data_IF_508646659525
#
_entry.id   IF_508646659525
#
_cell.length_a   1.000
_cell.length_b   1.000
_cell.length_c   1.000
_cell.angle_alpha   90.00
_cell.angle_beta   90.00
_cell.angle_gamma   90.00
#
_symmetry.space_group_name_H-M   'P 1'
#
loop_
_entity.id
_entity.type
_entity.pdbx_description
1 polymer ?
#
# COMPACT_ATOMS: atom_id res chain seq x y z
N UNK A 1 18.30 0.77 -15.37
CA UNK A 1 18.33 1.05 -13.52
C UNK A 1 17.91 2.30 -12.94
N UNK A 2 16.15 2.62 -13.02
CA UNK A 2 15.74 3.49 -12.42
C UNK A 2 15.23 3.38 -11.38
N UNK A 3 15.74 4.79 -10.32
CA UNK A 3 15.23 4.88 -8.88
C UNK A 3 14.17 5.73 -8.37
N UNK A 4 13.67 5.33 -7.68
CA UNK A 4 12.28 5.92 -7.22
C UNK A 4 12.79 6.80 -5.76
N UNK A 5 12.81 7.98 -5.13
CA UNK A 5 12.11 8.20 -3.95
C UNK A 5 10.96 8.38 -3.48
N UNK A 6 10.88 7.70 -2.70
CA UNK A 6 9.22 8.48 -2.33
C UNK A 6 9.47 7.78 -0.74
N UNK A 7 9.14 9.19 -0.01
CA UNK A 7 9.48 9.91 1.54
C UNK A 7 10.77 9.85 1.57
N UNK A 8 11.27 8.91 2.80
CA UNK A 8 12.31 8.63 3.35
C UNK A 8 13.42 7.08 2.56
N UNK A 9 12.69 6.65 1.81
CA UNK A 9 12.90 5.25 0.79
C UNK A 9 13.09 5.73 -0.54
N UNK A 10 14.27 4.65 -0.91
CA UNK A 10 14.73 4.94 -2.33
C UNK A 10 14.44 3.42 -2.90
N UNK A 11 13.57 3.66 -3.72
CA UNK A 11 13.09 2.05 -4.52
C UNK A 11 13.83 1.44 -5.60
N UNK A 12 13.94 1.01 -6.35
CA UNK A 12 14.36 -0.10 -7.42
C UNK A 12 13.56 0.20 -8.25
N UNK A 13 12.60 0.49 -9.31
CA UNK A 13 11.71 0.53 -9.65
C UNK A 13 11.72 -1.02 -10.71
N UNK A 14 12.79 -1.46 -11.13
CA UNK A 14 13.04 -2.74 -12.24
C UNK A 14 12.40 -3.64 -10.88
N UNK A 15 12.47 -3.66 -9.58
CA UNK A 15 12.55 -4.66 -8.67
C UNK A 15 11.02 -4.32 -8.06
N UNK A 16 9.78 -3.41 -8.39
CA UNK A 16 8.93 -3.26 -8.04
C UNK A 16 8.12 -4.55 -8.35
N UNK A 17 7.36 -5.29 -7.54
CA UNK A 17 6.42 -6.19 -8.25
C UNK A 17 5.11 -6.13 -8.26
N UNK A 18 4.44 -5.28 -7.60
CA UNK A 18 2.98 -5.01 -7.26
C UNK A 18 2.80 -3.58 -6.52
N UNK A 19 1.81 -2.79 -6.52
CA UNK A 19 1.46 -1.85 -5.70
C UNK A 19 -0.14 -1.61 -5.26
N UNK A 20 -0.54 -2.11 -4.33
CA UNK A 20 -1.77 -1.61 -3.86
C UNK A 20 -2.26 -0.95 -2.77
N UNK A 21 -3.77 -0.43 -2.92
CA UNK A 21 -3.88 0.14 -1.72
C UNK A 21 -3.30 -0.46 -0.21
N UNK A 22 -3.17 0.30 0.82
CA UNK A 22 -3.58 -0.36 2.14
C UNK A 22 -4.33 0.27 2.84
N UNK A 23 -5.30 -1.16 2.62
CA UNK A 23 -6.42 -1.38 3.18
C UNK A 23 -6.04 -1.63 4.92
N UNK A 24 -6.64 -0.48 5.92
CA UNK A 24 -6.71 -1.19 7.11
C UNK A 24 -7.96 -0.97 7.69
N UNK A 25 -7.91 -1.97 8.88
CA UNK A 25 -9.21 -2.33 9.68
C UNK A 25 -9.31 -0.94 10.53
N UNK A 26 -10.29 -0.34 11.03
CA UNK A 26 -10.50 0.87 11.66
C UNK A 26 -11.24 1.09 12.67
N UNK A 27 -12.43 -0.01 12.62
CA UNK A 27 -13.23 -0.76 13.56
C UNK A 27 -14.22 -1.44 13.02
N UNK A 28 -15.23 -1.83 13.88
CA UNK A 28 -16.42 -2.57 13.70
C UNK A 28 -17.44 -2.57 13.77
N UNK A 29 -18.35 -2.37 12.46
CA UNK A 29 -19.77 -1.77 12.73
C UNK A 29 -20.62 -3.48 13.61
N UNK A 30 -21.09 -3.34 14.45
CA UNK A 30 -21.79 -3.93 14.81
C UNK A 30 -23.46 -4.32 14.22
N UNK A 31 -23.96 -4.79 13.20
CA UNK A 31 -25.11 -4.69 12.97
C UNK A 31 -26.08 -6.09 14.04
N UNK A 32 -26.93 -5.98 14.78
CA UNK A 32 -26.91 -6.83 15.62
C UNK A 32 -27.48 -7.92 15.46
N UNK A 33 -27.34 -8.61 14.36
CA UNK A 33 -27.85 -10.01 14.04
C UNK A 33 -26.28 -11.01 14.01
N UNK A 34 -25.30 -10.54 14.13
CA UNK A 34 -23.95 -11.71 13.97
C UNK A 34 -23.41 -11.39 15.68
N UNK A 35 -22.49 -12.53 15.83
CA UNK A 35 -22.02 -12.37 16.76
C UNK A 35 -20.61 -11.63 16.72
N UNK A 36 -20.09 -11.40 15.43
CA UNK A 36 -19.03 -10.49 15.48
C UNK A 36 -19.45 -9.26 14.50
N UNK A 37 -19.37 -8.16 14.84
CA UNK A 37 -19.39 -6.98 13.71
C UNK A 37 -18.25 -7.30 12.22
N UNK A 38 -18.97 -6.89 11.62
CA UNK A 38 -18.35 -6.58 10.18
C UNK A 38 -16.95 -5.12 10.02
N UNK A 39 -15.91 -5.44 9.84
CA UNK A 39 -15.16 -4.96 9.83
C UNK A 39 -15.01 -3.67 9.07
N UNK A 40 -14.49 -2.26 9.36
CA UNK A 40 -14.55 -1.69 8.74
C UNK A 40 -13.41 -1.19 8.10
N UNK A 41 -13.31 -0.74 6.84
CA UNK A 41 -12.03 -0.81 6.40
C UNK A 41 -11.52 0.74 5.31
N UNK A 42 -10.49 1.00 5.80
CA UNK A 42 -10.04 2.60 5.32
C UNK A 42 -9.08 2.25 4.24
N UNK A 43 -8.53 3.14 3.30
CA UNK A 43 -7.35 2.75 2.50
C UNK A 43 -6.72 4.26 3.42
N UNK A 44 -5.70 3.77 3.57
CA UNK A 44 -4.40 4.36 4.20
C UNK A 44 -3.02 4.14 3.46
N UNK A 45 -3.24 5.17 2.08
CA UNK A 45 -1.99 5.05 1.66
C UNK A 45 -1.56 3.93 0.14
N UNK A 46 -0.46 3.34 0.27
CA UNK A 46 -0.14 2.22 -0.65
C UNK A 46 0.46 1.65 0.21
N UNK A 47 0.70 0.32 -0.13
CA UNK A 47 1.78 -0.37 -0.09
C UNK A 47 2.50 -1.54 -1.30
N UNK A 48 3.72 -1.64 -1.31
CA UNK A 48 4.65 -1.41 -2.52
C UNK A 48 5.19 -2.92 -2.09
N UNK A 49 5.64 -4.16 -2.76
CA UNK A 49 6.04 -5.45 -2.55
C UNK A 49 6.94 -5.88 -3.88
N UNK A 50 8.12 -5.83 -3.30
CA UNK A 50 9.61 -5.94 -4.63
C UNK A 50 9.43 -7.75 -4.98
N UNK A 51 9.88 -7.71 -6.01
CA UNK A 51 10.63 -8.73 -6.74
C UNK A 51 11.05 -10.02 -5.58
N UNK A 52 11.75 -9.91 -4.85
CA UNK A 52 12.11 -10.78 -3.93
C UNK A 52 11.79 -10.91 -2.91
N UNK A 53 11.11 -9.87 -2.02
CA UNK A 53 10.57 -9.47 -1.03
C UNK A 53 9.42 -11.65 -0.02
N UNK A 54 9.76 -11.27 0.44
CA UNK A 54 8.91 -12.43 1.65
C UNK A 54 6.93 -12.00 0.91
N UNK A 55 6.02 -13.25 1.12
CA UNK A 55 4.63 -12.73 0.58
C UNK A 55 4.50 -11.62 1.81
N UNK A 56 4.22 -11.78 2.69
CA UNK A 56 4.08 -10.37 3.81
C UNK A 56 5.18 -9.23 3.82
N UNK A 57 6.63 -8.81 3.13
CA UNK A 57 7.38 -8.28 3.28
C UNK A 57 6.82 -6.83 2.27
N UNK A 58 6.59 -6.08 2.43
CA UNK A 58 5.36 -5.19 1.54
C UNK A 58 6.40 -3.37 2.59
N UNK A 59 6.66 -2.67 1.47
CA UNK A 59 6.62 -1.23 2.13
C UNK A 59 5.45 -0.49 2.35
N UNK A 60 4.96 0.25 3.54
CA UNK A 60 3.94 0.97 2.92
C UNK A 60 4.33 2.43 3.17
N UNK A 61 3.44 3.04 2.29
CA UNK A 61 3.53 4.77 2.18
C UNK A 61 2.21 5.72 2.16
N UNK A 62 1.83 5.85 3.62
CA UNK A 62 0.98 6.34 4.13
C UNK A 62 0.39 7.48 3.46
N UNK A 63 1.21 8.67 2.98
CA UNK A 63 1.18 9.57 2.40
C UNK A 63 0.92 9.33 1.04
N UNK A 64 0.91 8.71 0.17
CA UNK A 64 0.74 8.05 -1.47
C UNK A 64 -0.87 7.53 -1.68
N UNK A 65 -0.89 8.08 -2.72
CA UNK A 65 -2.21 7.18 -3.26
C UNK A 65 -1.34 6.99 -4.76
N UNK A 66 -2.45 5.73 -5.22
CA UNK A 66 -1.99 4.76 -5.90
C UNK A 66 -1.68 5.89 -7.43
N UNK A 67 -2.35 6.74 -7.83
CA UNK A 67 -2.38 7.47 -8.72
C UNK A 67 -1.00 8.53 -8.91
N UNK A 68 -0.64 9.05 -7.19
CA UNK A 68 0.37 10.24 -6.73
C UNK A 68 1.46 9.18 -7.21
N UNK A 69 1.90 7.85 -7.14
CA UNK A 69 2.89 6.72 -7.13
C UNK A 69 3.43 6.79 -8.61
N UNK A 70 1.89 6.57 -9.13
CA UNK A 70 2.19 6.43 -10.65
C UNK A 70 2.88 7.53 -11.46
N UNK A 71 2.10 8.82 -11.26
CA UNK A 71 3.29 9.91 -12.27
C UNK A 71 4.28 10.00 -11.60
N UNK A 72 4.58 9.40 -10.05
CA UNK A 72 6.09 9.67 -9.86
C UNK A 72 7.36 8.61 -10.55
N UNK A 73 6.57 7.79 -10.97
CA UNK A 73 7.29 6.24 -11.72
C UNK A 73 7.41 6.53 -13.32
N UNK A 74 6.13 7.49 -13.79
CA UNK A 74 6.17 8.03 -15.40
C UNK A 74 7.21 9.14 -15.43
N UNK A 75 7.74 10.32 -14.49
CA UNK A 75 8.05 11.17 -14.74
C UNK A 75 9.37 10.89 -13.97
N UNK A 76 10.33 9.79 -13.58
CA UNK A 76 11.15 9.74 -13.68
C UNK A 76 12.34 9.04 -14.87
#
# INVERSE_FOLDING_TARGET
>A
MKFLKVENKILNVEQIKTVTENSVTVGYMNDGDLPFGDPVKETRGIQVQMIDSAEFEHFVFESETIESFYEKLVAA
#
